data_IF_908324216918
#
_entry.id   IF_908324216918
#
_cell.length_a   1.000
_cell.length_b   1.000
_cell.length_c   1.000
_cell.angle_alpha   90.00
_cell.angle_beta   90.00
_cell.angle_gamma   90.00
#
_symmetry.space_group_name_H-M   'P 1'
#
loop_
_entity.id
_entity.type
_entity.pdbx_description
1 polymer ?
#
# COMPACT_ATOMS: atom_id res chain seq x y z
N UNK A 1 1.59 14.78 -19.35
CA UNK A 1 1.40 13.42 -19.23
C UNK A 1 3.03 12.75 -19.32
N UNK A 2 3.01 11.96 -17.99
CA UNK A 2 4.47 11.00 -18.21
C UNK A 2 3.78 10.11 -18.87
N UNK A 3 5.04 8.90 -19.75
CA UNK A 3 4.99 7.86 -20.29
C UNK A 3 5.90 7.13 -19.93
N UNK A 4 5.73 6.49 -18.41
CA UNK A 4 6.34 5.34 -17.90
C UNK A 4 5.22 4.19 -17.27
N UNK A 5 5.83 3.09 -17.12
CA UNK A 5 5.12 2.04 -16.01
C UNK A 5 5.84 1.94 -14.78
N UNK A 6 4.70 1.61 -13.75
CA UNK A 6 4.91 1.53 -12.30
C UNK A 6 5.78 0.63 -12.54
N UNK A 7 7.15 1.04 -11.76
CA UNK A 7 7.77 -0.17 -10.92
C UNK A 7 7.09 -1.01 -9.54
N UNK A 8 6.37 -0.34 -8.84
CA UNK A 8 5.46 -0.71 -8.09
C UNK A 8 4.51 0.24 -8.25
N UNK A 9 2.88 -0.29 -7.94
CA UNK A 9 1.83 0.35 -7.85
C UNK A 9 1.09 -0.34 -6.46
N UNK A 10 0.07 0.64 -6.07
CA UNK A 10 -0.82 0.00 -4.51
C UNK A 10 -2.45 0.76 -5.17
N UNK A 11 -3.14 -0.03 -4.79
CA UNK A 11 -4.84 0.35 -4.92
C UNK A 11 -5.05 -0.19 -3.31
N UNK A 12 -5.26 1.26 -2.29
CA UNK A 12 -5.72 0.80 -1.12
C UNK A 12 -7.53 1.18 -1.24
N UNK A 13 -8.21 0.64 -0.66
CA UNK A 13 -9.40 0.68 -0.36
C UNK A 13 -10.00 0.63 1.52
N UNK A 14 -10.44 1.21 2.45
CA UNK A 14 -10.28 1.67 3.97
C UNK A 14 -12.12 2.27 4.11
N UNK A 15 -12.66 1.35 5.00
CA UNK A 15 -13.80 1.55 5.38
C UNK A 15 -13.19 2.00 6.76
N UNK A 16 -13.67 3.31 7.24
CA UNK A 16 -13.07 4.06 8.60
C UNK A 16 -14.43 4.31 9.47
N UNK A 17 -14.77 3.67 10.26
CA UNK A 17 -15.99 4.46 11.39
C UNK A 17 -15.07 4.78 12.46
N UNK A 18 -15.18 6.04 13.23
CA UNK A 18 -14.79 6.52 14.82
C UNK A 18 -13.18 6.84 14.36
N UNK A 19 -12.64 6.53 13.52
CA UNK A 19 -11.11 6.58 13.46
C UNK A 19 -10.75 4.73 13.37
N UNK A 20 -11.17 4.08 13.57
CA UNK A 20 -11.30 3.44 13.16
C UNK A 20 -11.33 1.74 12.24
N UNK A 21 -10.62 1.36 11.48
CA UNK A 21 -10.55 0.68 10.12
C UNK A 21 -11.98 -0.61 10.48
N UNK A 22 -13.04 -0.62 9.49
CA UNK A 22 -14.00 -1.71 9.21
C UNK A 22 -13.29 -2.80 8.78
N UNK A 23 -13.39 -2.36 7.45
CA UNK A 23 -12.71 -2.83 6.45
C UNK A 23 -11.43 -2.45 5.43
N UNK A 24 -10.59 -3.30 4.83
CA UNK A 24 -9.38 -3.11 4.39
C UNK A 24 -9.41 -4.09 3.36
N UNK A 25 -8.46 -3.37 1.96
CA UNK A 25 -8.27 -3.78 0.39
C UNK A 25 -7.40 -3.39 0.18
N UNK A 26 -6.15 -4.10 -0.06
CA UNK A 26 -5.00 -3.76 -0.48
C UNK A 26 -4.65 -5.14 -2.05
N UNK A 27 -4.13 -3.95 -3.24
CA UNK A 27 -3.92 -4.91 -3.73
C UNK A 27 -2.51 -3.94 -4.73
N UNK A 28 -1.38 -5.09 -4.80
CA UNK A 28 -0.14 -4.39 -5.82
C UNK A 28 -0.01 -4.92 -7.24
N UNK A 29 0.87 -3.97 -7.78
CA UNK A 29 1.08 -4.10 -9.19
C UNK A 29 2.98 -3.85 -9.69
N UNK A 30 3.04 -4.57 -10.06
CA UNK A 30 4.73 -4.67 -10.83
C UNK A 30 5.67 -5.30 -10.05
N UNK A 31 4.84 -6.05 -8.23
CA UNK A 31 5.56 -6.82 -7.53
C UNK A 31 5.60 -8.33 -7.85
N UNK A 32 4.74 -8.93 -8.99
CA UNK A 32 5.16 -10.30 -8.97
C UNK A 32 3.93 -10.20 -10.80
N UNK A 33 4.19 -11.53 -11.08
CA UNK A 33 3.28 -12.31 -12.36
C UNK A 33 1.75 -11.91 -12.53
N UNK A 34 1.23 -11.48 -11.71
CA UNK A 34 -0.14 -11.16 -10.97
C UNK A 34 -0.24 -10.01 -10.81
N UNK A 35 -1.28 -9.26 -10.47
CA UNK A 35 -1.75 -8.38 -9.29
C UNK A 35 -2.07 -9.45 -7.94
N UNK A 36 -0.60 -8.61 -6.87
CA UNK A 36 -0.99 -9.25 -5.54
C UNK A 36 -1.83 -9.10 -4.72
N UNK A 37 -2.49 -9.55 -3.69
CA UNK A 37 -3.26 -9.17 -2.70
C UNK A 37 -2.72 -10.37 -1.77
N UNK A 38 -3.31 -9.91 -0.50
CA UNK A 38 -3.14 -11.10 0.40
C UNK A 38 -4.37 -10.61 1.59
N UNK A 39 -5.25 -11.59 1.96
CA UNK A 39 -6.56 -11.45 2.18
C UNK A 39 -6.36 -11.17 3.31
N UNK A 40 -5.84 -11.60 4.33
CA UNK A 40 -5.20 -12.53 5.72
C UNK A 40 -4.52 -10.87 6.39
N UNK A 41 -3.32 -10.42 5.44
CA UNK A 41 -3.12 -9.02 5.86
C UNK A 41 -3.93 -8.04 5.95
N UNK A 42 -5.07 -7.93 5.05
CA UNK A 42 -6.42 -7.27 4.98
C UNK A 42 -7.03 -7.33 6.09
N UNK A 43 -7.48 -8.85 6.65
CA UNK A 43 -8.04 -8.80 8.21
C UNK A 43 -7.41 -8.23 9.22
N UNK A 44 -6.05 -8.09 9.25
CA UNK A 44 -5.34 -8.23 10.68
C UNK A 44 -5.43 -6.40 11.07
N UNK A 45 -5.61 -5.76 9.70
CA UNK A 45 -6.08 -4.49 9.69
C UNK A 45 -7.65 -3.90 10.54
N UNK A 46 -8.94 -4.84 10.49
CA UNK A 46 -10.09 -4.66 11.33
C UNK A 46 -9.65 -4.86 12.65
N UNK A 47 -10.42 -3.32 13.24
CA UNK A 47 -10.46 -2.94 14.58
C UNK A 47 -9.34 -2.20 15.11
N UNK A 48 -8.02 -1.98 13.85
CA UNK A 48 -7.00 -1.18 14.21
C UNK A 48 -7.66 0.07 13.90
N UNK A 49 -6.45 1.08 14.76
CA UNK A 49 -6.69 2.67 14.69
C UNK A 49 -6.08 2.94 12.83
N UNK A 50 -6.41 3.55 12.34
CA UNK A 50 -6.51 4.37 11.15
C UNK A 50 -4.66 5.12 11.10
N UNK A 51 -3.34 4.37 11.61
CA UNK A 51 -2.61 4.96 11.48
C UNK A 51 -1.17 4.45 11.37
N UNK A 52 -0.56 5.08 11.13
CA UNK A 52 1.02 4.67 10.24
C UNK A 52 1.23 2.93 11.25
N UNK A 53 1.65 3.12 12.11
CA UNK A 53 1.90 2.36 12.77
C UNK A 53 1.30 0.65 12.13
N UNK A 54 -0.17 0.69 12.07
CA UNK A 54 -1.13 -0.23 11.88
C UNK A 54 -0.82 -0.51 9.75
N UNK A 55 -0.47 0.26 9.22
CA UNK A 55 -0.28 0.53 8.24
C UNK A 55 1.22 0.28 7.97
N UNK A 56 2.46 0.29 8.85
CA UNK A 56 3.58 -0.52 8.64
C UNK A 56 3.86 -1.90 9.15
N UNK A 57 2.74 -2.56 10.18
CA UNK A 57 2.74 -4.06 10.77
C UNK A 57 2.19 -4.73 9.48
N UNK A 58 1.08 -3.98 8.41
CA UNK A 58 0.28 -4.99 7.20
C UNK A 58 1.17 -4.62 6.26
N UNK A 59 1.72 -4.20 6.13
CA UNK A 59 2.95 -4.01 4.96
C UNK A 59 4.23 -5.04 5.02
N UNK A 60 4.82 -4.97 6.31
CA UNK A 60 5.50 -6.20 6.51
C UNK A 60 5.13 -7.22 6.63
N UNK A 61 4.08 -7.76 6.73
CA UNK A 61 3.24 -8.66 6.64
C UNK A 61 3.04 -9.42 5.25
N UNK A 62 2.40 -8.52 4.47
CA UNK A 62 2.25 -8.71 3.16
C UNK A 62 3.44 -9.13 2.34
N UNK A 63 4.63 -8.33 2.45
CA UNK A 63 5.88 -8.70 2.16
C UNK A 63 7.16 -9.10 2.58
N UNK A 64 6.12 -10.55 4.28
CA UNK A 64 7.20 -10.71 4.75
C UNK A 64 8.12 -12.32 3.97
N UNK A 65 7.53 -12.84 2.55
CA UNK A 65 7.72 -13.77 1.84
C UNK A 65 8.14 -13.32 0.45
N UNK A 66 8.14 -12.03 0.61
CA UNK A 66 8.95 -11.27 -0.81
C UNK A 66 10.43 -11.67 -0.89
N UNK A 67 11.03 -12.05 -2.37
CA UNK A 67 11.97 -12.50 -2.18
C UNK A 67 12.45 -11.45 -3.58
N UNK A 68 13.46 -10.88 -3.70
CA UNK A 68 14.48 -10.42 -4.52
C UNK A 68 15.39 -10.87 -5.34
N UNK A 69 15.36 -10.37 -6.91
CA UNK A 69 16.66 -11.48 -7.37
C UNK A 69 17.35 -10.46 -7.94
N UNK A 70 18.01 -10.00 -6.96
CA UNK A 70 19.29 -9.11 -6.95
C UNK A 70 19.07 -7.37 -7.39
N UNK A 71 19.05 -7.38 -8.93
CA UNK A 71 18.62 -5.96 -9.24
C UNK A 71 17.53 -5.65 -9.21
N UNK A 72 16.00 -6.10 -8.88
CA UNK A 72 15.10 -5.75 -8.21
C UNK A 72 14.78 -5.59 -7.12
N UNK A 73 15.80 -6.14 -5.60
CA UNK A 73 15.34 -5.97 -4.49
C UNK A 73 15.16 -4.53 -3.73
N UNK A 74 15.49 -3.77 -4.11
CA UNK A 74 15.05 -1.99 -3.80
C UNK A 74 13.04 -2.02 -4.26
N UNK A 75 12.63 -3.09 -4.74
CA UNK A 75 10.94 -3.09 -5.13
C UNK A 75 10.48 -3.43 -3.53
N UNK A 76 10.84 -4.26 -2.78
CA UNK A 76 10.74 -4.89 -1.60
C UNK A 76 10.43 -3.70 -0.60
N UNK A 77 11.64 -2.76 -0.37
CA UNK A 77 11.82 -1.37 -0.22
C UNK A 77 10.94 -0.05 -0.35
N UNK A 78 10.63 -0.10 -1.79
CA UNK A 78 9.51 0.64 -2.62
C UNK A 78 8.26 0.33 -2.07
N UNK A 79 7.93 -1.23 -2.05
CA UNK A 79 6.46 -1.70 -2.06
C UNK A 79 5.92 -1.31 -0.89
N UNK A 80 6.67 -1.65 0.39
CA UNK A 80 6.68 -1.13 1.93
C UNK A 80 6.15 0.43 1.68
N UNK A 81 6.61 1.11 1.35
CA UNK A 81 6.63 2.55 1.68
C UNK A 81 5.39 2.94 0.57
N UNK A 82 5.14 2.31 -0.48
CA UNK A 82 3.98 2.31 -1.07
C UNK A 82 2.68 2.00 -0.52
N UNK A 83 2.63 0.79 -0.04
CA UNK A 83 1.91 0.70 1.08
C UNK A 83 1.00 1.42 2.07
N UNK A 84 2.21 2.15 2.62
CA UNK A 84 2.30 3.08 3.60
C UNK A 84 1.32 4.18 3.08
N UNK A 85 2.47 4.53 2.28
CA UNK A 85 1.52 5.73 1.63
C UNK A 85 -0.05 5.57 1.33
N UNK A 86 -0.09 4.81 0.15
CA UNK A 86 -1.40 4.48 0.01
C UNK A 86 -2.35 4.33 1.00
N UNK A 87 -2.34 3.65 1.80
CA UNK A 87 -2.78 3.58 3.38
C UNK A 87 -3.01 4.80 4.10
N UNK A 88 -2.15 5.59 4.67
CA UNK A 88 -2.44 7.04 4.65
C UNK A 88 -2.93 8.20 4.25
N UNK A 89 -2.93 8.00 3.03
CA UNK A 89 -3.59 8.89 1.91
C UNK A 89 -5.21 8.31 1.53
N UNK A 90 -5.83 7.05 1.88
CA UNK A 90 -6.74 6.55 1.72
C UNK A 90 -7.43 7.21 2.73
N UNK A 91 -7.00 7.20 4.18
CA UNK A 91 -7.02 7.30 5.68
C UNK A 91 -7.65 8.83 5.89
N UNK A 92 -7.10 9.45 5.53
CA UNK A 92 -7.04 10.91 5.35
C UNK A 92 -7.96 11.27 4.19
N UNK A 93 -8.43 10.60 3.38
CA UNK A 93 -9.16 10.95 2.36
C UNK A 93 -8.66 12.18 1.48
N UNK A 94 -7.70 12.05 1.14
CA UNK A 94 -6.50 12.80 0.06
C UNK A 94 -6.06 12.52 -0.90
N UNK A 95 -6.91 12.27 -2.09
CA UNK A 95 -6.44 11.52 -3.48
C UNK A 95 -5.79 12.31 -4.11
N UNK A 96 -4.79 11.82 -4.49
CA UNK A 96 -3.36 12.46 -4.89
C UNK A 96 -4.06 12.95 -6.37
N UNK A 97 -4.01 14.42 -6.93
CA UNK A 97 -4.13 15.00 -7.49
C UNK A 97 -2.92 14.70 -9.28
N UNK A 98 -3.13 13.87 -9.83
CA UNK A 98 -1.99 13.77 -10.41
C UNK A 98 -1.73 14.71 -11.58
N UNK A 99 -3.03 16.33 -11.23
CA UNK A 99 -2.16 17.32 -12.63
C UNK A 99 -0.97 18.02 -11.31
N UNK A 100 -1.22 17.77 -10.44
CA UNK A 100 -0.61 18.73 -9.41
C UNK A 100 0.94 17.93 -9.38
N UNK A 101 2.00 17.88 -9.95
CA UNK A 101 3.58 17.55 -9.98
C UNK A 101 4.29 17.72 -8.82
N UNK A 102 4.19 18.79 -8.09
CA UNK A 102 4.91 19.32 -7.35
C UNK A 102 5.84 18.25 -5.98
N UNK A 103 6.69 18.02 -5.93
CA UNK A 103 7.58 17.68 -4.87
C UNK A 103 7.27 17.74 -3.90
N UNK A 104 6.48 17.19 -2.31
CA UNK A 104 6.96 17.88 -1.34
C UNK A 104 7.53 17.20 -0.10
#
# INVERSE_FOLDING_TARGET
>A
LSYAFALVSVAAGLQIENGTIKDARIALGGVAHKPWRDTEAEQSLRGQAAETRAFEAVAQRILRDAKGQGENDFKIELATRAIVRALGQAAAGTPQNQSDKGIQ
#
